data_IF_627974039550
#
_entry.id   IF_627974039550
#
_cell.length_a   1.000
_cell.length_b   1.000
_cell.length_c   1.000
_cell.angle_alpha   90.00
_cell.angle_beta   90.00
_cell.angle_gamma   90.00
#
_symmetry.space_group_name_H-M   'P 1'
#
loop_
_entity.id
_entity.type
_entity.pdbx_description
1 polymer ?
#
# COMPACT_ATOMS: atom_id res chain seq x y z
N UNK A 1 10.04 -49.47 -26.80
CA UNK A 1 10.55 -49.16 -26.32
C UNK A 1 10.29 -47.33 -25.51
N UNK A 2 10.09 -46.93 -26.98
CA UNK A 2 9.27 -45.15 -26.95
C UNK A 2 8.34 -44.75 -25.81
N UNK A 3 7.50 -45.67 -25.67
CA UNK A 3 6.27 -45.58 -24.58
C UNK A 3 6.77 -45.18 -23.10
N UNK A 4 7.81 -45.76 -23.00
CA UNK A 4 8.85 -46.15 -21.05
C UNK A 4 9.60 -44.05 -21.36
N UNK A 5 10.10 -43.64 -22.26
CA UNK A 5 10.80 -42.49 -22.69
C UNK A 5 9.77 -41.22 -22.05
N UNK A 6 8.74 -41.35 -23.65
CA UNK A 6 7.55 -40.47 -23.12
C UNK A 6 6.94 -40.10 -21.71
N UNK A 7 6.84 -41.28 -20.76
CA UNK A 7 5.95 -40.98 -19.65
C UNK A 7 7.24 -40.36 -18.41
N UNK A 8 8.51 -40.81 -18.87
CA UNK A 8 9.59 -40.20 -17.82
C UNK A 8 9.64 -38.62 -18.78
N UNK A 9 9.56 -38.66 -19.72
CA UNK A 9 9.99 -36.54 -20.54
C UNK A 9 8.84 -35.99 -19.37
N UNK A 10 7.43 -36.19 -19.79
CA UNK A 10 5.79 -36.34 -18.99
C UNK A 10 6.23 -35.56 -17.84
N UNK A 11 6.72 -36.79 -17.37
CA UNK A 11 7.00 -36.37 -15.19
C UNK A 11 7.86 -35.58 -15.10
N UNK A 12 8.85 -35.33 -15.72
CA UNK A 12 10.19 -34.09 -15.83
C UNK A 12 9.09 -32.57 -15.96
N UNK A 13 8.96 -32.93 -17.08
CA UNK A 13 7.17 -31.51 -17.38
C UNK A 13 6.56 -31.50 -16.44
N UNK A 14 6.42 -32.44 -15.52
CA UNK A 14 5.16 -32.57 -14.25
C UNK A 14 5.91 -31.81 -12.81
N UNK A 15 7.46 -31.44 -12.78
CA UNK A 15 7.40 -30.88 -11.40
C UNK A 15 7.58 -29.71 -11.68
N UNK A 16 6.49 -29.06 -11.67
CA UNK A 16 6.11 -27.92 -11.62
C UNK A 16 6.85 -26.83 -10.81
N UNK A 17 7.12 -26.07 -10.86
CA UNK A 17 7.86 -25.18 -9.75
C UNK A 17 7.16 -25.43 -8.82
N UNK A 18 7.75 -25.81 -7.45
CA UNK A 18 7.77 -26.39 -6.08
C UNK A 18 7.48 -24.85 -5.49
N UNK A 19 6.36 -25.01 -4.98
CA UNK A 19 5.64 -24.17 -4.06
C UNK A 19 6.86 -23.53 -3.38
N UNK A 20 7.69 -22.34 -3.46
CA UNK A 20 8.77 -21.85 -2.79
C UNK A 20 8.24 -21.71 -1.60
N UNK A 21 8.89 -22.15 -0.76
CA UNK A 21 8.49 -22.57 0.82
C UNK A 21 9.71 -21.12 1.46
N UNK A 22 8.80 -20.07 0.92
CA UNK A 22 9.10 -18.65 1.33
C UNK A 22 8.03 -18.04 2.35
N UNK A 23 9.18 -17.83 3.31
CA UNK A 23 8.37 -17.10 4.69
C UNK A 23 7.41 -15.38 3.67
N UNK A 24 6.65 -14.98 4.86
CA UNK A 24 5.65 -13.98 3.76
C UNK A 24 6.88 -12.53 3.50
N UNK A 25 8.20 -12.51 4.63
CA UNK A 25 8.79 -11.69 4.91
C UNK A 25 9.64 -11.71 3.25
N UNK A 26 10.37 -13.22 2.59
CA UNK A 26 11.55 -13.46 1.94
C UNK A 26 10.38 -13.31 0.37
N UNK A 27 8.80 -13.89 0.54
CA UNK A 27 8.28 -13.13 -0.62
C UNK A 27 8.40 -11.25 -0.93
N UNK A 28 7.78 -11.14 0.02
CA UNK A 28 7.94 -9.60 -0.02
C UNK A 28 8.75 -8.88 -0.51
N UNK A 29 9.95 -9.33 0.14
CA UNK A 29 11.71 -8.94 -0.40
C UNK A 29 11.75 -8.86 -1.93
N UNK A 30 11.23 -10.05 -2.18
CA UNK A 30 11.29 -10.50 -3.68
C UNK A 30 10.54 -10.03 -4.65
N UNK A 31 9.46 -9.52 -4.32
CA UNK A 31 8.22 -8.70 -4.93
C UNK A 31 8.86 -7.52 -5.24
N UNK A 32 9.49 -6.65 -4.51
CA UNK A 32 9.67 -5.56 -4.17
C UNK A 32 11.12 -5.10 -4.85
N UNK A 33 11.78 -6.26 -4.82
CA UNK A 33 13.03 -6.36 -5.36
C UNK A 33 12.78 -6.55 -7.05
N UNK A 34 12.21 -7.47 -7.69
CA UNK A 34 11.62 -7.75 -8.87
C UNK A 34 10.92 -6.21 -9.45
N UNK A 35 10.12 -5.45 -8.32
CA UNK A 35 9.58 -4.15 -9.36
C UNK A 35 10.59 -3.00 -9.34
N UNK A 36 11.25 -3.13 -8.51
CA UNK A 36 12.68 -1.84 -8.33
C UNK A 36 13.53 -2.12 -9.46
N UNK A 37 13.76 -3.42 -9.97
CA UNK A 37 14.46 -3.31 -11.14
C UNK A 37 14.26 -3.13 -12.16
N UNK A 38 12.84 -3.05 -12.53
CA UNK A 38 11.82 -2.34 -13.77
C UNK A 38 12.31 -1.18 -14.08
N UNK A 39 12.16 -0.23 -15.01
CA UNK A 39 11.87 0.54 -15.37
C UNK A 39 10.42 1.62 -14.71
N UNK A 40 10.62 2.46 -14.37
CA UNK A 40 9.55 3.53 -13.65
C UNK A 40 8.26 3.64 -15.22
N UNK A 41 7.32 3.44 -15.05
CA UNK A 41 6.64 3.28 -15.97
C UNK A 41 5.83 4.98 -15.97
N UNK A 42 5.53 5.28 -17.23
CA UNK A 42 5.49 7.21 -17.86
C UNK A 42 3.74 6.93 -17.08
N UNK A 43 3.59 7.77 -16.51
CA UNK A 43 1.56 8.07 -15.96
C UNK A 43 0.78 7.59 -17.12
N UNK A 44 -0.18 6.53 -17.07
CA UNK A 44 -1.19 6.54 -17.88
C UNK A 44 -2.26 6.96 -17.27
N UNK A 45 -2.27 7.96 -15.76
CA UNK A 45 -3.56 8.68 -15.59
C UNK A 45 -3.43 9.85 -14.96
N UNK A 46 -4.36 10.80 -15.11
CA UNK A 46 -4.01 12.27 -14.58
C UNK A 46 -4.99 12.47 -13.85
N UNK A 47 -4.87 13.09 -12.10
CA UNK A 47 -5.88 13.67 -11.88
C UNK A 47 -5.28 15.37 -11.28
N UNK A 48 -6.36 15.93 -10.98
CA UNK A 48 -5.85 17.43 -10.35
C UNK A 48 -4.98 17.46 -8.82
N UNK A 49 -4.36 16.82 -8.45
CA UNK A 49 -3.35 16.40 -7.64
C UNK A 49 -2.00 15.59 -7.87
N UNK A 50 -2.34 14.68 -8.81
CA UNK A 50 -1.31 13.65 -9.36
C UNK A 50 -1.55 13.50 -10.47
N UNK A 51 -0.08 12.39 -10.49
CA UNK A 51 -0.62 11.37 -12.26
C UNK A 51 0.15 10.26 -11.29
N UNK A 52 -0.17 9.05 -12.30
CA UNK A 52 0.96 7.62 -11.87
C UNK A 52 -0.01 6.78 -13.17
N UNK A 53 0.84 5.47 -12.73
CA UNK A 53 0.31 4.06 -13.88
C UNK A 53 -0.17 3.43 -13.04
N UNK A 54 -1.19 2.93 -13.65
CA UNK A 54 -1.76 1.49 -13.67
C UNK A 54 -1.45 0.43 -14.62
N UNK A 55 -0.66 -0.93 -14.20
CA UNK A 55 -0.24 -1.87 -15.40
C UNK A 55 -1.90 -2.16 -15.85
N UNK A 56 -2.03 -2.52 -17.29
CA UNK A 56 -3.18 -3.50 -17.96
C UNK A 56 -4.20 -4.21 -16.98
N UNK A 57 -3.56 -5.57 -15.84
CA UNK A 57 -4.11 -6.28 -15.03
C UNK A 57 -4.66 -5.59 -13.42
N UNK A 58 -4.91 -4.02 -13.88
CA UNK A 58 -5.36 -3.79 -12.69
C UNK A 58 -6.35 -2.69 -13.04
N UNK A 59 -7.82 -3.37 -11.99
CA UNK A 59 -9.21 -2.91 -12.81
C UNK A 59 -9.52 -1.58 -11.93
N UNK A 60 -10.46 -0.28 -12.60
CA UNK A 60 -10.63 0.83 -11.59
C UNK A 60 -11.68 0.76 -11.37
N UNK A 61 -12.60 0.74 -10.28
CA UNK A 61 -13.73 0.81 -9.75
C UNK A 61 -14.18 2.15 -9.25
N UNK A 62 -13.09 2.98 -8.48
CA UNK A 62 -14.55 4.63 -7.86
C UNK A 62 -13.04 5.25 -8.14
N UNK A 63 -13.36 6.49 -8.20
CA UNK A 63 -12.01 7.93 -8.24
C UNK A 63 -12.62 9.12 -7.95
N UNK A 64 -11.92 9.50 -6.36
CA UNK A 64 -12.23 11.09 -6.34
C UNK A 64 -10.87 11.78 -6.42
N UNK A 65 -10.62 12.96 -6.12
CA UNK A 65 -9.46 13.96 -6.52
C UNK A 65 -8.23 13.15 -5.86
N UNK A 66 -8.14 12.88 -4.73
CA UNK A 66 -7.92 12.27 -3.92
C UNK A 66 -7.09 11.35 -3.67
N UNK A 67 -8.39 10.18 -4.04
CA UNK A 67 -8.40 8.47 -4.08
C UNK A 67 -8.89 7.59 -5.06
N UNK A 68 -8.08 6.68 -5.27
CA UNK A 68 -9.22 5.37 -6.43
C UNK A 68 -9.13 4.09 -5.95
N UNK A 69 -9.66 3.58 -5.86
CA UNK A 69 -10.44 2.27 -5.54
C UNK A 69 -9.83 1.42 -7.18
N UNK A 70 -9.24 0.10 -7.06
CA UNK A 70 -8.21 -0.35 -7.36
C UNK A 70 -8.72 -2.12 -7.60
N UNK A 71 -8.55 -3.20 -8.14
CA UNK A 71 -8.91 -4.64 -8.27
C UNK A 71 -7.43 -5.10 -8.69
N UNK A 72 -7.43 -6.18 -8.35
CA UNK A 72 -6.06 -7.12 -8.90
C UNK A 72 -6.16 -8.63 -8.44
N UNK A 73 -6.62 -9.27 -9.09
CA UNK A 73 -7.23 -10.79 -8.96
C UNK A 73 -7.79 -10.61 -8.02
N UNK A 74 -9.12 -10.14 -8.14
CA UNK A 74 -10.70 -10.02 -7.39
C UNK A 74 -10.25 -9.32 -5.92
N UNK A 75 -8.42 -9.21 -5.81
CA UNK A 75 -8.56 -7.98 -4.69
C UNK A 75 -8.99 -6.74 -4.74
N UNK A 76 -9.76 -6.31 -3.40
CA UNK A 76 -9.74 -4.67 -3.73
C UNK A 76 -8.51 -4.15 -2.49
N UNK A 77 -8.24 -3.49 -3.23
CA UNK A 77 -7.16 -1.98 -2.69
C UNK A 77 -7.41 -0.58 -3.32
N UNK A 78 -6.81 0.29 -2.37
CA UNK A 78 -6.76 2.07 -2.59
C UNK A 78 -5.66 2.55 -2.63
N UNK A 79 -5.88 3.28 -3.14
CA UNK A 79 -4.53 4.38 -3.30
C UNK A 79 -5.29 5.72 -2.67
N UNK A 80 -4.65 6.61 -1.73
CA UNK A 80 -4.45 7.84 -0.99
C UNK A 80 -3.57 8.81 -1.28
N UNK A 81 -3.93 9.94 -2.01
CA UNK A 81 -3.03 10.94 -1.58
C UNK A 81 -2.48 11.61 0.27
N UNK A 82 -0.84 11.31 0.44
CA UNK A 82 -0.48 11.55 1.67
C UNK A 82 -0.41 13.01 1.85
N UNK A 83 -1.60 13.61 2.50
CA UNK A 83 -1.94 15.23 2.45
C UNK A 83 -0.72 15.34 3.56
N UNK A 84 -0.91 14.91 4.16
CA UNK A 84 0.03 15.03 5.78
C UNK A 84 1.31 15.31 5.63
N UNK A 85 1.91 14.18 4.49
CA UNK A 85 3.38 14.07 4.52
C UNK A 85 4.07 15.10 3.48
N UNK A 86 3.14 15.54 2.44
CA UNK A 86 3.20 16.32 1.14
C UNK A 86 3.31 17.63 1.88
N UNK A 87 2.69 17.98 2.99
CA UNK A 87 2.05 19.52 3.60
C UNK A 87 3.29 19.61 5.00
N UNK A 88 3.77 18.37 5.36
CA UNK A 88 4.52 18.44 6.59
C UNK A 88 5.70 17.54 6.26
N UNK A 89 6.60 17.35 5.38
CA UNK A 89 7.86 16.97 5.09
C UNK A 89 8.57 16.52 6.57
N UNK A 90 8.44 16.95 7.94
CA UNK A 90 8.76 16.26 9.06
C UNK A 90 8.22 14.78 9.46
N UNK A 91 6.80 14.65 9.00
CA UNK A 91 6.10 13.63 9.18
C UNK A 91 7.02 12.02 8.86
N UNK A 92 7.07 11.57 9.81
CA UNK A 92 7.60 9.96 9.96
C UNK A 92 6.53 9.44 9.78
N UNK A 93 7.07 8.92 8.09
CA UNK A 93 6.17 7.68 7.48
C UNK A 93 6.09 6.65 7.90
N UNK A 94 7.23 6.20 8.96
CA UNK A 94 7.54 5.28 9.07
C UNK A 94 7.25 4.04 10.42
N UNK A 95 6.11 5.39 11.36
CA UNK A 95 5.76 4.62 12.07
C UNK A 95 4.57 3.82 12.03
N UNK A 96 4.63 2.70 11.87
CA UNK A 96 3.27 2.29 12.33
C UNK A 96 2.09 2.57 12.37
N UNK A 97 1.08 2.53 12.18
CA UNK A 97 -0.52 3.11 12.52
C UNK A 97 -0.72 1.99 13.60
N UNK A 98 -0.19 0.94 13.69
CA UNK A 98 -0.81 -0.38 14.35
C UNK A 98 -0.16 -0.50 15.56
N UNK A 99 -0.46 -1.24 16.72
CA UNK A 99 0.19 -1.60 17.59
C UNK A 99 0.72 -2.86 17.47
N UNK A 100 0.23 -3.77 16.46
CA UNK A 100 0.19 -5.20 16.25
C UNK A 100 2.17 -5.32 15.60
N UNK A 101 2.58 -5.78 15.60
CA UNK A 101 3.99 -6.21 14.70
C UNK A 101 3.79 -6.49 13.51
N UNK A 102 4.20 -6.40 12.35
CA UNK A 102 3.96 -6.89 10.86
C UNK A 102 4.32 -8.22 10.75
N UNK A 103 3.85 -9.08 10.43
CA UNK A 103 4.50 -9.88 9.67
C UNK A 103 5.70 -10.05 8.57
N UNK A 104 5.20 -9.37 8.32
CA UNK A 104 6.84 -8.64 6.88
C UNK A 104 6.34 -6.86 6.98
N UNK A 105 7.85 -6.71 6.80
CA UNK A 105 8.10 -5.54 6.50
C UNK A 105 9.56 -4.93 5.48
N UNK A 106 9.24 -4.06 5.24
CA UNK A 106 10.08 -3.87 4.32
C UNK A 106 10.07 -2.22 3.56
N UNK A 107 11.37 -0.96 4.18
CA UNK A 107 11.40 0.12 4.01
C UNK A 107 12.75 0.47 3.31
N UNK A 108 12.60 1.49 2.35
CA UNK A 108 13.65 2.23 1.60
C UNK A 108 13.22 3.06 0.83
N UNK A 109 13.76 3.68 0.06
CA UNK A 109 13.42 4.92 -0.94
C UNK A 109 13.80 4.44 -2.26
N UNK A 110 13.13 5.32 -3.20
CA UNK A 110 13.25 4.97 -4.58
C UNK A 110 13.30 6.51 -4.94
N UNK A 111 13.91 6.74 -6.32
CA UNK A 111 14.13 7.97 -7.34
C UNK A 111 12.69 7.68 -7.85
N UNK A 112 11.79 8.91 -8.33
CA UNK A 112 10.91 9.06 -8.59
C UNK A 112 11.13 9.60 -10.18
N UNK A 113 10.16 9.67 -10.92
CA UNK A 113 10.44 10.16 -12.30
C UNK A 113 10.61 12.04 -12.60
N UNK A 114 10.57 12.46 -11.23
CA UNK A 114 11.44 13.88 -11.46
C UNK A 114 12.50 13.62 -10.76
N UNK A 115 13.61 12.89 -10.23
CA UNK A 115 14.88 12.41 -9.51
C UNK A 115 14.44 13.12 -8.00
N UNK A 116 13.40 12.70 -7.38
CA UNK A 116 12.97 13.45 -6.12
C UNK A 116 13.33 11.74 -5.41
N UNK A 117 13.92 11.74 -4.28
CA UNK A 117 14.11 10.55 -3.08
C UNK A 117 12.61 10.54 -2.33
N UNK A 118 12.26 9.53 -2.96
CA UNK A 118 10.76 8.85 -1.51
C UNK A 118 11.03 7.79 -0.80
N UNK A 119 10.83 8.31 0.20
CA UNK A 119 10.84 6.83 1.10
C UNK A 119 9.73 6.71 1.26
N UNK A 120 9.60 5.10 1.85
CA UNK A 120 8.69 4.44 1.99
C UNK A 120 8.60 3.25 2.94
N UNK A 121 7.34 2.95 3.36
CA UNK A 121 7.35 1.32 4.25
C UNK A 121 6.25 0.48 3.88
N UNK A 122 6.50 -0.76 3.80
CA UNK A 122 5.69 -1.66 3.00
C UNK A 122 5.29 -2.47 4.76
N UNK A 123 4.25 -2.50 5.19
CA UNK A 123 4.01 -3.66 5.95
C UNK A 123 3.20 -4.73 5.58
N UNK A 124 2.82 -5.96 5.84
CA UNK A 124 1.51 -6.88 5.85
C UNK A 124 1.40 -7.50 7.61
N UNK A 125 0.11 -7.27 7.60
CA UNK A 125 -0.07 -8.22 9.06
C UNK A 125 -1.24 -9.04 8.52
N UNK A 126 -1.02 -10.36 9.56
CA UNK A 126 -2.22 -11.54 9.04
C UNK A 126 -3.40 -10.63 9.93
N UNK A 127 -4.52 -11.00 9.15
CA UNK A 127 -5.77 -10.62 10.18
C UNK A 127 -6.43 -11.99 10.25
N UNK A 128 -6.80 -12.52 11.22
CA UNK A 128 -7.35 -13.78 10.77
C UNK A 128 -6.82 -15.01 9.90
N UNK A 129 -7.65 -14.87 8.58
CA UNK A 129 -7.47 -15.82 7.98
C UNK A 129 -6.87 -14.88 6.34
N UNK A 130 -6.50 -13.81 6.93
CA UNK A 130 -6.66 -12.82 5.75
C UNK A 130 -5.12 -12.12 6.10
N UNK A 131 -4.54 -10.78 4.89
CA UNK A 131 -3.33 -10.60 5.20
C UNK A 131 -3.71 -9.02 4.65
N UNK A 132 -3.83 -7.89 5.33
CA UNK A 132 -3.72 -6.38 5.70
C UNK A 132 -2.58 -5.69 5.09
N UNK A 133 -2.22 -5.46 4.00
CA UNK A 133 -1.01 -4.77 3.16
C UNK A 133 -0.77 -3.35 3.14
N UNK A 134 -0.38 -2.60 3.74
CA UNK A 134 0.09 -1.24 3.80
C UNK A 134 1.50 -1.01 2.70
N UNK A 135 1.23 0.09 2.53
CA UNK A 135 2.26 0.58 1.40
C UNK A 135 2.39 2.04 2.27
N UNK A 136 3.11 3.19 2.66
CA UNK A 136 3.08 4.37 3.18
C UNK A 136 4.48 4.70 2.44
N UNK A 137 4.00 5.97 1.85
CA UNK A 137 5.40 6.84 1.20
C UNK A 137 4.79 8.28 2.04
N UNK A 138 5.79 9.40 1.29
CA UNK A 138 5.75 10.92 1.57
C UNK A 138 4.55 11.02 0.31
N UNK A 139 4.39 10.27 -0.94
CA UNK A 139 3.14 11.25 -1.25
C UNK A 139 1.98 10.42 -1.52
N UNK A 140 1.72 8.98 -1.00
CA UNK A 140 0.71 8.31 -1.19
C UNK A 140 0.41 6.91 -0.19
N UNK A 141 -0.17 6.78 0.56
CA UNK A 141 -0.95 5.72 0.99
C UNK A 141 -1.73 4.33 0.34
N UNK A 142 -1.41 3.57 0.32
CA UNK A 142 -2.03 1.96 -0.40
C UNK A 142 -2.19 1.00 0.81
N UNK A 143 -4.04 0.70 0.45
CA UNK A 143 -4.17 -0.62 1.75
C UNK A 143 -4.83 -1.55 0.41
N UNK A 144 -4.98 -2.84 1.19
CA UNK A 144 -6.29 -3.24 0.71
C UNK A 144 -5.55 -4.64 1.37
N UNK A 145 -6.88 -6.04 1.52
CA UNK A 145 -6.73 -6.99 1.71
C UNK A 145 -6.80 -8.23 1.51
N UNK A 146 -5.71 -8.77 1.25
CA UNK A 146 -5.21 -10.36 0.38
C UNK A 146 -5.37 -11.51 1.12
N UNK A 147 -5.87 -12.42 0.15
CA UNK A 147 -5.30 -13.85 0.87
C UNK A 147 -3.60 -14.20 0.66
N UNK A 148 -3.33 -15.08 1.50
CA UNK A 148 -1.68 -15.38 1.86
C UNK A 148 -0.69 -15.90 0.52
N UNK A 149 -1.66 -16.25 -0.59
CA UNK A 149 -0.96 -16.25 -1.67
C UNK A 149 -0.56 -15.20 -2.60
N UNK A 150 -1.61 -13.98 -1.90
CA UNK A 150 -1.60 -12.67 -3.36
C UNK A 150 -1.02 -11.24 -2.40
N UNK A 151 -0.94 -11.61 -0.60
CA UNK A 151 -0.55 -10.08 -0.33
C UNK A 151 0.64 -9.71 -0.78
N UNK A 152 2.07 -10.49 -0.88
CA UNK A 152 3.27 -10.15 -1.40
C UNK A 152 3.08 -9.58 -2.70
N UNK A 153 2.27 -10.24 -3.91
CA UNK A 153 1.93 -9.65 -5.59
C UNK A 153 1.81 -8.59 -5.39
N UNK A 154 0.77 -8.08 -4.36
CA UNK A 154 0.08 -6.88 -4.45
C UNK A 154 0.74 -6.19 -3.73
N UNK A 155 1.65 -5.87 -3.03
CA UNK A 155 2.69 -5.25 -2.14
C UNK A 155 3.71 -4.81 -3.62
N UNK A 156 3.83 -5.49 -4.35
CA UNK A 156 4.78 -5.42 -5.61
C UNK A 156 3.72 -4.34 -6.47
N UNK A 157 2.64 -4.85 -6.64
CA UNK A 157 1.65 -3.91 -7.40
C UNK A 157 1.66 -2.67 -6.61
N UNK A 158 1.41 -2.18 -5.57
CA UNK A 158 1.28 -0.88 -4.75
C UNK A 158 2.52 -0.07 -5.37
N UNK A 159 3.78 -0.82 -4.65
CA UNK A 159 5.02 -0.51 -5.10
C UNK A 159 5.43 0.05 -6.45
N UNK A 160 4.85 -0.55 -7.82
CA UNK A 160 4.70 -0.46 -8.50
C UNK A 160 4.44 1.00 -9.06
N UNK A 161 2.52 0.99 -8.59
CA UNK A 161 2.02 2.30 -8.81
C UNK A 161 2.88 3.62 -8.05
N UNK A 162 3.13 3.58 -6.66
CA UNK A 162 3.35 4.51 -5.97
C UNK A 162 5.03 5.35 -6.73
N UNK A 163 5.52 4.35 -7.15
CA UNK A 163 6.96 4.77 -8.36
C UNK A 163 6.48 5.32 -9.32
N UNK A 164 5.37 5.63 -9.84
CA UNK A 164 4.44 5.86 -10.89
C UNK A 164 4.12 7.63 -10.85
N UNK A 165 4.40 7.85 -9.28
CA UNK A 165 3.64 8.80 -8.78
C UNK A 165 4.18 10.34 -8.93
N UNK A 166 3.61 11.36 -9.70
CA UNK A 166 3.70 12.70 -9.59
C UNK A 166 3.00 13.61 -8.70
N UNK A 167 3.11 13.98 -8.16
CA UNK A 167 2.54 14.96 -7.06
C UNK A 167 2.69 16.50 -7.61
N UNK A 168 1.51 17.07 -7.58
CA UNK A 168 1.89 18.65 -7.77
C UNK A 168 1.47 19.13 -6.66
N UNK A 169 2.38 19.45 -5.91
CA UNK A 169 2.95 19.89 -4.92
C UNK A 169 1.93 21.36 -4.31
N UNK A 170 2.14 22.58 -5.39
CA UNK A 170 1.81 23.42 -4.96
C UNK A 170 0.61 23.41 -5.39
N UNK A 171 -0.17 23.06 -6.18
CA UNK A 171 -1.61 22.91 -6.16
C UNK A 171 -2.05 22.10 -4.51
N UNK A 172 -1.84 21.09 -4.26
CA UNK A 172 -2.26 20.55 -2.76
C UNK A 172 -1.94 21.59 -1.79
N UNK A 173 -0.91 22.25 -1.57
CA UNK A 173 0.03 23.60 -0.52
C UNK A 173 -1.02 24.27 -0.82
N UNK A 174 -1.92 24.95 -1.60
CA UNK A 174 -2.64 26.19 -2.61
C UNK A 174 -4.12 25.40 -1.89
N UNK A 175 -4.37 24.66 -2.16
CA UNK A 175 -6.01 24.12 -1.79
C UNK A 175 -5.83 23.45 -0.18
N UNK A 176 -4.94 22.88 0.26
CA UNK A 176 -5.12 22.44 1.59
C UNK A 176 -4.15 23.28 2.57
N UNK A 177 -3.74 24.26 2.35
CA UNK A 177 -3.13 25.76 3.19
C UNK A 177 -4.57 26.64 3.55
N UNK A 178 -5.60 26.55 2.19
CA UNK A 178 -7.13 27.59 2.79
C UNK A 178 -8.34 27.08 3.18
N UNK A 179 -8.24 25.76 3.07
CA UNK A 179 -9.25 24.99 3.81
C UNK A 179 -8.46 24.42 5.36
N UNK A 180 -9.30 25.43 5.93
CA UNK A 180 -9.18 24.83 7.57
C UNK A 180 -9.11 23.40 8.03
N UNK A 181 -7.93 23.19 8.29
CA UNK A 181 -7.76 21.53 8.95
C UNK A 181 -8.65 21.08 8.43
N UNK A 182 -8.45 20.15 7.15
CA UNK A 182 -8.90 18.88 7.14
C UNK A 182 -8.66 17.58 7.98
N UNK A 183 -9.62 17.12 8.34
CA UNK A 183 -9.18 16.10 9.68
C UNK A 183 -8.93 14.61 8.69
N UNK A 184 -7.73 14.92 8.18
CA UNK A 184 -6.58 13.69 8.02
C UNK A 184 -6.97 12.32 7.79
N UNK A 185 -7.08 12.17 9.39
CA UNK A 185 -7.36 10.68 10.09
C UNK A 185 -8.35 10.37 9.49
N UNK A 186 -9.84 11.06 8.97
CA UNK A 186 -10.60 10.90 9.34
C UNK A 186 -10.58 10.04 7.45
N UNK A 187 -10.12 10.53 6.41
CA UNK A 187 -9.79 9.93 5.36
C UNK A 187 -9.26 8.56 5.12
N UNK A 188 -7.98 8.42 6.34
CA UNK A 188 -7.70 7.16 6.04
C UNK A 188 -8.62 6.50 6.52
N UNK A 189 -8.81 6.28 8.11
CA UNK A 189 -10.05 5.85 8.56
C UNK A 189 -11.66 5.81 7.57
N UNK A 190 -12.30 6.12 6.74
CA UNK A 190 -13.39 6.07 5.83
C UNK A 190 -12.83 5.00 4.79
N UNK A 191 -11.56 5.19 4.35
CA UNK A 191 -11.22 3.60 3.11
C UNK A 191 -10.96 2.84 3.53
N UNK A 192 -10.98 2.72 5.23
CA UNK A 192 -10.91 0.99 5.55
C UNK A 192 -12.36 0.56 5.61
N UNK A 193 -13.22 1.53 5.72
CA UNK A 193 -14.45 0.65 6.18
C UNK A 193 -15.33 0.03 5.12
N UNK A 194 -15.33 0.87 4.05
CA UNK A 194 -15.54 0.49 2.87
C UNK A 194 -15.06 -0.66 1.93
N UNK A 195 -13.70 -1.13 2.34
CA UNK A 195 -13.20 -2.91 1.65
C UNK A 195 -12.30 -3.07 2.79
N UNK A 196 -12.32 -3.19 4.58
CA UNK A 196 -12.60 -3.76 5.54
C UNK A 196 -14.05 -5.25 5.36
N UNK A 197 -13.29 -6.62 5.69
CA UNK A 197 -14.22 -7.55 6.19
C UNK A 197 -15.27 -6.85 7.35
N UNK A 198 -16.60 -7.06 7.66
CA UNK A 198 -17.58 -6.89 8.12
C UNK A 198 -17.14 -7.16 9.64
N UNK A 199 -16.24 -8.38 10.04
CA UNK A 199 -14.86 -8.95 11.20
C UNK A 199 -14.58 -7.94 11.80
N UNK A 200 -15.04 -7.31 13.01
CA UNK A 200 -14.77 -6.71 13.84
C UNK A 200 -13.10 -6.40 14.25
N UNK A 201 -12.25 -7.18 13.67
CA UNK A 201 -10.97 -7.32 14.14
C UNK A 201 -9.59 -5.99 13.27
N UNK A 202 -10.43 -5.60 12.02
CA UNK A 202 -9.51 -4.72 11.56
C UNK A 202 -9.74 -3.68 11.78
N UNK A 203 -11.30 -3.39 11.78
CA UNK A 203 -11.76 -1.96 12.31
C UNK A 203 -11.16 -1.87 14.43
N UNK A 204 -10.84 -2.47 14.69
CA UNK A 204 -10.01 -2.81 16.22
C UNK A 204 -8.62 -2.46 15.87
N UNK A 205 -7.54 -3.42 15.01
CA UNK A 205 -6.21 -2.53 14.22
C UNK A 205 -6.54 -1.15 13.85
N UNK A 206 -7.82 -1.04 13.41
CA UNK A 206 -7.68 1.13 13.02
C UNK A 206 -8.14 1.65 14.02
N UNK A 207 -9.16 1.31 15.05
CA UNK A 207 -9.39 1.70 15.85
C UNK A 207 -8.73 2.26 17.18
N UNK A 208 -7.89 1.79 17.66
CA UNK A 208 -6.51 1.86 18.68
C UNK A 208 -5.48 3.13 18.54
N UNK A 209 -5.89 3.91 17.48
CA UNK A 209 -4.99 5.02 17.13
C UNK A 209 -6.13 6.41 17.28
N UNK A 210 -7.25 6.08 17.36
CA UNK A 210 -8.28 7.25 17.36
C UNK A 210 -8.25 7.40 19.08
N UNK A 211 -8.10 6.61 19.91
CA UNK A 211 -7.81 6.54 21.34
C UNK A 211 -6.68 7.09 21.85
N UNK A 212 -5.59 6.89 21.33
CA UNK A 212 -4.17 7.17 21.84
C UNK A 212 -4.20 9.00 21.52
N UNK A 213 -4.59 9.32 19.91
CA UNK A 213 -4.75 10.48 20.19
C UNK A 213 -5.29 11.59 20.63
N UNK A 214 -7.06 11.11 20.65
CA UNK A 214 -7.53 11.87 21.47
C UNK A 214 -7.06 11.87 22.95
N UNK A 215 -5.94 11.35 23.51
CA UNK A 215 -5.54 11.51 24.97
C UNK A 215 -4.79 11.82 25.11
N UNK A 216 -4.09 12.54 23.98
CA UNK A 216 -2.66 12.96 23.78
C UNK A 216 -3.28 15.01 24.00
N UNK A 217 -4.36 15.23 23.47
CA UNK A 217 -4.98 16.27 23.23
C UNK A 217 -5.53 16.19 24.71
N UNK A 218 -6.47 15.72 25.17
CA UNK A 218 -6.70 15.80 26.83
C UNK A 218 -5.77 15.91 27.74
N UNK A 219 -4.73 15.58 27.59
CA UNK A 219 -3.50 16.18 28.69
C UNK A 219 -2.90 17.20 28.72
N UNK A 220 -3.27 18.20 27.97
CA UNK A 220 -2.80 19.75 27.87
C UNK A 220 -3.83 20.64 28.41
N UNK A 221 -4.90 20.20 28.81
CA UNK A 221 -6.05 20.87 29.81
C UNK A 221 -6.56 20.62 30.98
N UNK A 222 -5.47 20.64 32.08
CA UNK A 222 -5.80 21.17 33.30
C UNK A 222 -4.06 21.06 33.60
N UNK A 223 -3.53 22.04 34.23
CA UNK A 223 -3.04 22.79 34.80
C UNK A 223 -1.80 24.38 35.02
N UNK A 224 -2.59 24.96 35.99
CA UNK A 224 -2.16 26.31 36.20
C UNK A 224 -2.68 27.53 34.84
#
# INVERSE_FOLDING_TARGET
MGKKILLVLLCVLLTGCAQSNLSMQERLEQEITTVSALPIPSASHRKPFYTYYTEPSIGHYRSTETSNEFSFQSTKFVLNLNVQAIMDSSTDITQSIYTQKPIAIYSGSFQNMLDETVDYVCEIYQVNHDYAVFFTSSAVNLFGVAQVGNAAELAGKMYSIARSVIVRKDVVLQVYTHESAIDYEGEAINLYKDIAPEEGTLQELIDDKTRIDNKKDKSKTTDN
#
